data_IF_974209020059
#
_entry.id   IF_974209020059
#
_cell.length_a   1.000
_cell.length_b   1.000
_cell.length_c   1.000
_cell.angle_alpha   90.00
_cell.angle_beta   90.00
_cell.angle_gamma   90.00
#
_symmetry.space_group_name_H-M   'P 1'
#
loop_
_entity.id
_entity.type
_entity.pdbx_description
1 polymer ?
#
# COMPACT_ATOMS: atom_id res chain seq x y z
N UNK A 1 17.40 4.92 17.55
CA UNK A 1 17.30 5.97 16.83
C UNK A 1 16.49 7.24 16.76
N UNK A 2 16.39 8.09 16.25
CA UNK A 2 15.62 9.03 16.04
C UNK A 2 15.70 9.33 14.12
N UNK A 3 14.56 9.00 13.76
CA UNK A 3 13.81 9.03 12.84
C UNK A 3 13.33 10.74 12.06
N UNK A 4 14.14 11.14 11.13
CA UNK A 4 13.51 12.29 10.61
C UNK A 4 12.13 11.61 9.37
N UNK A 5 11.05 11.18 9.61
CA UNK A 5 9.99 10.81 8.42
C UNK A 5 9.07 11.74 7.90
N UNK A 6 9.42 11.82 6.16
CA UNK A 6 8.98 12.82 5.36
C UNK A 6 7.51 12.07 4.96
N UNK A 7 6.38 12.73 5.31
CA UNK A 7 4.87 12.38 5.22
C UNK A 7 4.78 13.78 3.78
N UNK A 8 4.06 12.57 2.34
CA UNK A 8 3.70 13.27 1.17
C UNK A 8 2.83 14.06 1.62
N UNK A 9 1.89 14.79 0.69
CA UNK A 9 1.28 16.00 0.57
C UNK A 9 -0.25 15.16 0.11
N UNK A 10 -0.49 14.25 -0.05
CA UNK A 10 -2.00 13.19 -0.22
C UNK A 10 -1.98 12.34 0.40
N UNK A 11 -2.19 12.39 1.75
CA UNK A 11 -1.92 11.16 2.52
C UNK A 11 -3.56 10.42 2.87
N UNK A 12 -4.29 11.25 2.80
CA UNK A 12 -5.57 10.54 2.54
C UNK A 12 -6.45 9.61 2.37
N UNK A 13 -5.82 9.24 1.08
CA UNK A 13 -5.18 7.55 0.43
C UNK A 13 -4.50 6.56 1.10
N UNK A 14 -4.08 7.18 1.32
CA UNK A 14 -1.87 6.17 1.86
C UNK A 14 -1.60 6.22 3.48
N UNK A 15 -1.84 5.25 3.92
CA UNK A 15 -1.85 5.34 5.19
C UNK A 15 -0.59 4.76 5.62
N UNK A 16 0.25 4.46 4.87
CA UNK A 16 1.40 3.35 4.71
C UNK A 16 2.61 4.21 5.56
N UNK A 17 2.66 5.40 4.99
CA UNK A 17 3.65 6.37 5.91
C UNK A 17 3.20 5.99 7.33
N UNK A 18 1.63 6.25 7.89
CA UNK A 18 2.22 6.58 9.03
C UNK A 18 1.94 4.98 10.07
N UNK A 19 1.67 3.78 9.01
CA UNK A 19 1.69 2.47 9.93
C UNK A 19 3.33 2.11 9.59
N UNK A 20 4.00 2.81 8.51
CA UNK A 20 6.08 2.70 9.00
C UNK A 20 6.26 3.89 10.18
N UNK A 21 5.66 4.72 10.51
CA UNK A 21 5.72 5.32 11.76
C UNK A 21 5.30 4.68 13.10
N UNK A 22 4.40 4.14 12.74
CA UNK A 22 3.52 3.11 14.10
C UNK A 22 4.51 1.98 14.76
N UNK A 23 5.19 1.38 13.41
CA UNK A 23 6.35 0.03 13.59
C UNK A 23 7.64 0.82 13.98
N UNK A 24 7.98 1.74 13.74
CA UNK A 24 9.18 2.31 13.87
C UNK A 24 8.95 3.12 15.63
N UNK A 25 8.05 3.33 16.26
CA UNK A 25 8.11 3.56 17.36
C UNK A 25 7.46 2.28 18.32
N UNK A 26 6.98 1.02 17.75
CA UNK A 26 6.87 0.11 18.48
C UNK A 26 8.14 -0.87 18.20
N UNK A 27 9.42 -0.20 17.62
CA UNK A 27 10.51 -0.75 17.79
C UNK A 27 11.54 -0.08 18.57
N UNK A 28 10.79 1.16 19.27
CA UNK A 28 11.49 1.70 20.15
C UNK A 28 12.41 3.00 19.98
N UNK A 29 11.96 3.20 18.60
CA UNK A 29 12.62 4.50 18.02
C UNK A 29 11.91 5.44 17.81
N UNK A 30 12.49 6.84 17.96
CA UNK A 30 12.13 8.09 17.78
C UNK A 30 11.65 8.31 16.50
N UNK A 31 10.35 9.14 16.35
CA UNK A 31 10.13 9.52 15.09
C UNK A 31 9.43 11.11 15.09
N UNK A 32 9.96 11.65 14.41
CA UNK A 32 9.97 12.64 14.20
C UNK A 32 9.49 13.16 12.58
N UNK A 33 7.78 13.45 12.13
CA UNK A 33 7.46 13.56 11.01
C UNK A 33 7.77 14.93 10.19
N UNK A 34 7.82 14.79 9.20
CA UNK A 34 7.82 16.29 8.40
C UNK A 34 6.52 16.21 7.34
N UNK A 35 5.60 17.11 7.58
CA UNK A 35 4.08 17.04 6.72
C UNK A 35 4.62 17.84 5.28
N UNK A 36 4.41 17.27 4.29
CA UNK A 36 4.32 18.54 3.11
C UNK A 36 2.74 18.76 2.33
N UNK A 37 2.17 18.45 3.53
CA UNK A 37 0.65 19.11 3.42
C UNK A 37 0.34 20.49 3.97
N UNK A 38 -0.54 21.10 3.75
CA UNK A 38 -0.91 22.30 4.26
C UNK A 38 -1.20 22.02 5.25
N UNK A 39 -0.56 22.50 6.31
CA UNK A 39 -1.25 22.50 7.58
C UNK A 39 -2.00 24.07 7.94
N UNK A 40 -1.29 25.39 7.69
CA UNK A 40 -1.97 26.56 7.71
C UNK A 40 -2.16 27.57 6.38
N UNK A 41 -2.57 28.62 7.14
CA UNK A 41 -2.92 30.01 6.06
C UNK A 41 -1.71 30.52 5.61
N UNK A 42 -0.67 30.15 5.87
CA UNK A 42 0.36 30.99 5.38
C UNK A 42 0.59 29.85 4.31
N UNK A 43 1.18 28.89 4.59
CA UNK A 43 1.27 27.63 3.22
C UNK A 43 0.06 27.79 2.08
N UNK A 44 -1.54 27.92 2.54
CA UNK A 44 -2.17 27.88 1.29
C UNK A 44 -2.00 29.47 0.63
N UNK A 45 -1.59 30.22 1.42
CA UNK A 45 -1.00 31.76 0.63
C UNK A 45 0.24 31.36 -0.65
N UNK A 46 0.89 30.93 0.42
CA UNK A 46 2.36 30.67 -0.66
C UNK A 46 2.58 29.58 -1.87
N UNK A 47 1.77 28.67 -1.55
CA UNK A 47 1.27 27.70 -2.61
C UNK A 47 0.48 28.73 -3.64
N UNK A 48 -0.27 29.74 -3.72
CA UNK A 48 -0.84 30.40 -4.49
C UNK A 48 -0.09 30.94 -5.21
N UNK A 49 1.18 31.69 -5.01
CA UNK A 49 2.79 32.21 -5.10
C UNK A 49 3.17 31.50 -6.61
N UNK A 50 2.55 29.78 -6.35
CA UNK A 50 3.86 29.06 -7.21
C UNK A 50 3.62 27.63 -6.73
N UNK A 51 3.42 26.71 -7.21
CA UNK A 51 4.03 25.26 -6.49
C UNK A 51 5.87 24.98 -6.70
N UNK A 52 6.22 25.89 -7.61
CA UNK A 52 7.78 25.51 -7.88
C UNK A 52 7.99 25.96 -6.09
N UNK A 53 7.88 27.43 -5.65
CA UNK A 53 8.18 28.33 -4.88
C UNK A 53 7.44 27.53 -3.35
N UNK A 54 6.46 27.16 -3.35
CA UNK A 54 5.88 26.41 -1.96
C UNK A 54 6.62 24.81 -1.83
N UNK A 55 7.17 24.13 -3.15
CA UNK A 55 7.91 22.87 -2.85
C UNK A 55 9.44 23.16 -2.68
N UNK A 56 10.16 24.78 -3.02
CA UNK A 56 11.42 24.85 -3.03
C UNK A 56 10.80 25.42 -0.65
N UNK A 57 10.76 26.09 -0.41
CA UNK A 57 9.98 26.54 1.02
C UNK A 57 9.74 25.21 1.90
N UNK A 58 9.37 24.13 1.57
CA UNK A 58 8.89 23.10 2.04
C UNK A 58 10.14 22.10 2.32
N UNK A 59 11.27 22.33 1.99
CA UNK A 59 12.52 21.97 1.17
C UNK A 59 13.49 22.05 2.15
N UNK A 60 13.53 23.42 2.20
CA UNK A 60 14.22 24.42 3.16
C UNK A 60 13.65 24.18 4.64
N UNK A 61 12.61 24.24 4.99
CA UNK A 61 11.77 23.89 6.19
C UNK A 61 12.51 22.24 6.56
N UNK A 62 12.66 21.47 6.09
CA UNK A 62 12.91 20.25 6.28
C UNK A 62 14.36 20.35 6.51
N UNK A 63 15.13 21.13 5.79
CA UNK A 63 16.50 20.96 6.80
C UNK A 63 16.32 21.90 7.80
N UNK A 64 15.78 22.96 7.42
CA UNK A 64 15.77 23.68 9.09
C UNK A 64 15.72 22.76 9.89
N UNK A 65 14.56 21.89 10.09
CA UNK A 65 14.00 20.38 11.03
C UNK A 65 15.04 19.73 11.35
N UNK A 66 15.82 19.39 10.62
CA UNK A 66 16.76 18.31 10.91
C UNK A 66 17.86 18.80 11.62
N UNK A 67 18.23 20.15 10.94
CA UNK A 67 19.27 20.90 12.31
C UNK A 67 18.79 20.83 13.67
N UNK A 68 17.44 21.01 13.83
CA UNK A 68 16.72 21.16 15.16
C UNK A 68 16.43 20.00 15.72
N UNK A 69 16.29 18.58 15.00
CA UNK A 69 15.64 17.46 15.50
C UNK A 69 17.02 16.78 15.54
N UNK A 70 18.14 16.99 14.63
CA UNK A 70 19.24 15.90 14.89
C UNK A 70 18.72 15.08 14.83
N UNK A 71 18.26 14.46 13.75
CA UNK A 71 17.69 12.98 13.50
C UNK A 71 19.00 12.35 13.10
N UNK A 72 18.87 10.84 13.39
CA UNK A 72 19.82 9.51 12.77
C UNK A 72 19.56 9.31 11.98
N UNK A 73 18.71 9.28 11.28
CA UNK A 73 18.29 9.15 9.48
C UNK A 73 17.19 9.75 9.07
N UNK A 74 16.76 9.65 7.72
CA UNK A 74 16.29 10.30 7.01
C UNK A 74 15.30 9.80 6.51
N UNK A 75 13.89 9.53 5.99
CA UNK A 75 13.70 8.31 5.91
C UNK A 75 11.94 9.20 5.27
N UNK A 76 11.67 8.26 4.23
CA UNK A 76 10.66 9.13 3.08
C UNK A 76 9.57 7.16 2.65
N UNK A 77 8.02 7.61 2.45
CA UNK A 77 7.39 6.80 1.81
C UNK A 77 7.40 8.01 0.63
N UNK A 78 7.35 7.14 -0.52
CA UNK A 78 7.40 7.97 -2.21
C UNK A 78 8.53 8.88 -2.54
N UNK A 79 9.01 9.81 -1.27
CA UNK A 79 9.51 10.66 -1.70
C UNK A 79 9.74 11.52 -3.03
N UNK A 80 7.84 12.14 -3.24
CA UNK A 80 8.23 12.67 -4.30
C UNK A 80 8.24 14.27 -4.50
N UNK A 81 8.47 14.98 -3.16
CA UNK A 81 8.29 16.17 -2.60
C UNK A 81 9.99 16.92 -2.09
N UNK A 82 11.29 15.59 -2.53
CA UNK A 82 12.37 15.98 -2.04
C UNK A 82 13.18 16.20 -3.49
N UNK A 83 13.96 17.92 -3.26
CA UNK A 83 15.05 18.23 -4.52
C UNK A 83 15.82 17.58 -4.26
N UNK A 84 16.75 16.90 -5.47
CA UNK A 84 17.97 16.55 -5.45
C UNK A 84 19.07 17.15 -4.44
N UNK A 85 18.79 18.70 -4.57
CA UNK A 85 19.91 19.59 -3.78
C UNK A 85 19.73 19.19 -2.08
N UNK A 86 18.47 18.94 -1.88
CA UNK A 86 17.93 18.93 -0.80
C UNK A 86 18.31 17.44 0.09
N UNK A 87 18.33 16.83 -0.82
CA UNK A 87 19.20 15.25 -0.63
C UNK A 87 20.62 15.12 -0.14
N UNK A 88 21.40 15.80 -1.11
CA UNK A 88 22.92 16.32 -0.92
C UNK A 88 23.01 16.43 0.18
N UNK A 89 22.12 17.87 0.75
CA UNK A 89 22.31 18.40 1.60
C UNK A 89 22.19 17.40 2.97
N UNK A 90 21.45 17.31 3.10
CA UNK A 90 21.09 15.64 4.47
C UNK A 90 22.41 14.85 4.25
N UNK A 91 22.60 14.72 3.08
CA UNK A 91 23.71 13.58 3.34
C UNK A 91 24.84 14.62 3.61
N UNK A 92 25.43 15.65 3.38
CA UNK A 92 26.47 16.48 3.56
C UNK A 92 26.84 16.63 5.21
N UNK A 93 25.12 16.39 5.81
CA UNK A 93 25.02 16.48 7.39
C UNK A 93 25.59 14.90 8.01
N UNK A 94 25.72 14.14 7.21
CA UNK A 94 25.72 12.31 7.76
C UNK A 94 24.56 11.81 7.75
N UNK A 95 23.41 12.37 7.43
CA UNK A 95 22.01 11.51 7.53
C UNK A 95 21.78 10.26 6.39
N UNK A 96 21.59 9.21 6.68
CA UNK A 96 21.51 8.45 5.81
C UNK A 96 20.06 8.47 4.95
N UNK A 97 20.13 8.61 3.28
CA UNK A 97 18.75 8.86 2.89
C UNK A 97 18.21 7.71 2.49
N UNK A 98 16.70 7.23 3.06
CA UNK A 98 16.01 5.92 2.69
C UNK A 98 14.81 6.34 2.11
N UNK A 99 14.57 5.92 0.92
CA UNK A 99 13.32 5.74 0.15
C UNK A 99 12.51 4.64 0.00
N UNK A 100 11.73 4.39 0.20
CA UNK A 100 10.56 3.49 0.02
C UNK A 100 9.24 3.71 -1.14
N UNK A 101 9.26 3.29 -2.71
CA UNK A 101 8.59 3.40 -3.44
C UNK A 101 7.16 2.29 -3.35
N UNK A 102 6.24 2.79 -3.80
CA UNK A 102 5.22 1.71 -3.48
C UNK A 102 3.99 2.14 -4.69
N UNK A 103 4.36 2.39 -5.44
CA UNK A 103 3.53 2.90 -6.68
C UNK A 103 4.19 2.29 -8.10
N UNK A 104 4.97 0.63 -7.79
CA UNK A 104 5.69 -0.09 -8.69
C UNK A 104 4.11 -1.15 -9.31
N UNK A 105 4.07 -1.19 -10.01
CA UNK A 105 4.54 -1.26 -11.24
C UNK A 105 4.01 0.32 -11.97
N UNK A 106 2.86 1.16 -11.49
CA UNK A 106 1.60 1.31 -12.07
C UNK A 106 3.17 3.23 -12.50
N UNK A 107 3.83 3.20 -11.73
CA UNK A 107 4.07 4.94 -11.40
C UNK A 107 6.06 4.51 -11.20
N UNK A 108 6.54 3.75 -12.35
CA UNK A 108 8.20 4.07 -11.84
C UNK A 108 8.82 5.13 -11.39
N UNK A 109 9.16 5.07 -10.33
CA UNK A 109 9.82 6.12 -8.88
C UNK A 109 10.95 6.98 -9.75
N UNK A 110 11.19 6.62 -10.97
CA UNK A 110 12.91 7.37 -11.84
C UNK A 110 11.86 8.96 -12.51
N UNK A 111 10.62 8.72 -12.92
CA UNK A 111 9.99 9.72 -13.53
C UNK A 111 9.63 10.75 -12.14
N UNK A 112 9.74 11.14 -10.95
CA UNK A 112 9.29 11.51 -10.00
C UNK A 112 10.26 12.07 -8.85
N UNK A 113 11.21 11.69 -8.82
CA UNK A 113 12.24 11.48 -7.55
C UNK A 113 13.83 11.15 -7.84
N UNK A 114 14.78 12.15 -7.69
CA UNK A 114 16.15 11.93 -8.23
C UNK A 114 16.68 10.63 -7.40
N UNK A 115 16.58 9.25 -8.06
CA UNK A 115 16.72 8.30 -7.37
C UNK A 115 18.26 8.16 -7.16
N UNK A 116 19.20 8.54 -7.81
CA UNK A 116 20.41 8.46 -7.67
C UNK A 116 21.11 9.14 -6.34
N UNK A 117 20.17 9.85 -5.32
CA UNK A 117 20.58 10.98 -4.32
C UNK A 117 20.32 10.09 -3.31
N UNK A 118 19.45 8.90 -3.07
CA UNK A 118 19.37 8.36 -1.87
C UNK A 118 20.52 7.56 -1.98
N UNK A 119 20.24 7.39 -0.54
CA UNK A 119 21.79 6.59 -0.40
C UNK A 119 20.94 4.47 -0.15
N UNK A 120 19.44 4.34 0.07
CA UNK A 120 19.19 3.22 0.21
C UNK A 120 17.74 3.85 -0.87
N UNK A 121 17.42 2.82 -1.59
CA UNK A 121 15.75 2.62 -2.35
C UNK A 121 15.40 1.00 -2.49
N UNK A 122 13.71 1.48 -1.69
CA UNK A 122 13.05 0.16 -1.61
C UNK A 122 11.96 0.41 -2.69
N UNK A 123 11.58 -0.71 -3.59
CA UNK A 123 10.28 -1.02 -4.17
C UNK A 123 9.25 -2.00 -3.59
N UNK A 124 8.03 -1.66 -3.70
CA UNK A 124 7.10 -3.04 -3.54
C UNK A 124 6.94 -3.83 -4.63
N UNK A 125 7.73 -4.02 -5.19
CA UNK A 125 7.61 -4.82 -6.58
C UNK A 125 9.20 -5.67 -7.19
N UNK A 126 8.86 -7.08 -7.42
CA UNK A 126 10.60 -7.53 -7.77
C UNK A 126 10.82 -6.91 -9.33
N UNK A 127 9.51 -7.20 -9.90
CA UNK A 127 9.85 -7.00 -11.39
C UNK A 127 10.58 -5.66 -12.42
N UNK A 128 10.53 -4.49 -11.11
CA UNK A 128 11.43 -3.42 -11.19
C UNK A 128 12.61 -3.06 -10.53
N UNK A 129 13.07 -3.56 -9.71
CA UNK A 129 14.46 -3.92 -9.89
C UNK A 129 15.82 -3.73 -10.67
N UNK A 130 15.73 -4.12 -12.09
CA UNK A 130 16.55 -3.94 -12.91
C UNK A 130 16.38 -2.64 -13.60
N UNK A 131 15.30 -2.47 -13.59
CA UNK A 131 14.83 -1.09 -14.20
C UNK A 131 15.23 -0.16 -13.18
N UNK A 132 15.41 0.39 -12.13
CA UNK A 132 15.96 1.22 -11.16
C UNK A 132 17.35 1.21 -11.07
N UNK A 133 18.17 0.00 -11.24
CA UNK A 133 19.45 -0.42 -11.31
C UNK A 133 19.87 0.47 -12.80
N UNK A 134 19.32 0.62 -13.96
CA UNK A 134 19.16 0.83 -15.58
C UNK A 134 19.35 2.66 -14.87
N UNK A 135 18.28 3.15 -14.48
CA UNK A 135 18.00 4.45 -13.75
C UNK A 135 19.02 4.87 -12.26
N UNK A 136 20.13 4.55 -12.48
CA UNK A 136 21.12 4.83 -11.35
C UNK A 136 21.02 4.86 -9.90
N UNK A 137 19.47 3.76 -9.55
CA UNK A 137 19.15 3.63 -8.15
C UNK A 137 20.58 3.14 -7.51
N UNK A 138 20.87 3.61 -6.27
CA UNK A 138 22.04 2.40 -5.13
C UNK A 138 21.42 1.11 -4.98
N UNK A 139 21.97 0.27 -5.63
CA UNK A 139 21.55 -1.00 -5.05
C UNK A 139 19.70 -0.87 -4.62
N UNK A 140 18.92 -0.86 -5.74
CA UNK A 140 17.74 -1.32 -5.40
C UNK A 140 17.14 -2.34 -4.65
N UNK A 141 16.52 -2.26 -3.26
CA UNK A 141 15.67 -3.53 -2.72
C UNK A 141 14.27 -3.83 -3.34
N UNK A 142 14.18 -5.02 -2.66
CA UNK A 142 12.59 -5.25 -2.55
C UNK A 142 12.06 -5.22 -1.24
N UNK A 143 10.71 -4.53 -1.27
CA UNK A 143 10.33 -4.17 0.01
C UNK A 143 9.06 -4.47 0.13
N UNK A 144 7.88 -5.23 0.39
CA UNK A 144 6.63 -5.69 -0.35
C UNK A 144 5.92 -4.72 1.18
N UNK A 145 4.65 -3.97 0.54
CA UNK A 145 3.78 -3.77 1.79
C UNK A 145 3.24 -4.78 3.21
N UNK A 146 2.53 -4.37 3.95
CA UNK A 146 2.40 -5.29 5.04
C UNK A 146 1.35 -4.53 6.00
N UNK A 147 0.81 -5.38 6.94
CA UNK A 147 -0.30 -5.28 7.83
C UNK A 147 0.35 -4.36 8.84
N UNK A 148 -0.75 -3.25 9.36
CA UNK A 148 -0.58 -2.77 11.02
C UNK A 148 -1.43 -3.96 11.92
N UNK A 149 -1.35 -4.66 12.87
CA UNK A 149 -2.06 -5.46 13.62
C UNK A 149 -2.71 -5.02 14.17
N UNK A 150 -2.97 -3.63 14.59
CA UNK A 150 -3.80 -3.13 15.28
C UNK A 150 -5.57 -3.17 15.04
N UNK A 151 -5.06 -2.77 13.27
CA UNK A 151 -6.06 -2.41 12.63
C UNK A 151 -6.34 -3.40 11.82
N UNK A 152 -5.64 -4.41 10.97
CA UNK A 152 -5.92 -5.66 10.26
C UNK A 152 -5.87 -6.27 11.08
N UNK A 153 -7.00 -7.10 11.62
CA UNK A 153 -7.27 -8.21 12.97
C UNK A 153 -8.25 -8.80 12.02
N UNK A 154 -8.46 -9.72 12.98
CA UNK A 154 -10.36 -10.44 13.24
C UNK A 154 -10.40 -9.07 14.27
N UNK A 155 -12.25 -9.35 14.33
CA UNK A 155 -13.20 -8.56 15.10
C UNK A 155 -14.32 -9.51 15.61
N UNK A 156 -14.10 -9.37 16.81
CA UNK A 156 -15.17 -10.24 17.43
C UNK A 156 -16.45 -9.11 17.54
N UNK A 157 -17.48 -10.99 17.42
CA UNK A 157 -18.77 -10.33 17.28
C UNK A 157 -19.63 -10.28 15.65
N UNK A 158 -18.67 -9.39 14.92
CA UNK A 158 -18.62 -9.69 13.48
C UNK A 158 -19.53 -10.68 13.05
N UNK A 159 -20.78 -10.43 12.47
CA UNK A 159 -21.10 -11.21 11.42
C UNK A 159 -20.83 -11.18 10.01
N UNK A 160 -20.89 -12.40 9.11
CA UNK A 160 -20.65 -12.52 7.37
C UNK A 160 -21.78 -11.77 6.90
N UNK A 161 -22.15 -10.95 6.29
CA UNK A 161 -22.80 -10.56 6.06
C UNK A 161 -22.69 -10.34 4.18
N UNK A 162 -21.67 -10.42 3.81
CA UNK A 162 -21.66 -10.10 2.52
C UNK A 162 -20.96 -11.39 2.02
N UNK A 163 -21.08 -11.58 0.78
CA UNK A 163 -21.01 -13.07 0.14
C UNK A 163 -19.35 -12.66 -0.60
N UNK A 164 -19.34 -11.72 -1.31
CA UNK A 164 -18.21 -11.16 -2.18
C UNK A 164 -18.15 -9.71 -2.13
N UNK A 165 -17.01 -9.04 -1.46
CA UNK A 165 -16.77 -7.72 -1.29
C UNK A 165 -15.19 -7.44 -2.39
N UNK A 166 -15.58 -6.21 -3.56
CA UNK A 166 -14.08 -5.68 -3.59
C UNK A 166 -14.31 -4.25 -3.01
N UNK A 167 -13.31 -4.05 -2.56
CA UNK A 167 -12.72 -2.38 -1.90
C UNK A 167 -11.71 -1.86 -2.89
N UNK A 168 -11.48 -0.80 -3.56
CA UNK A 168 -10.77 -0.31 -3.84
C UNK A 168 -11.11 0.94 -5.07
N UNK A 169 -9.50 1.39 -5.49
CA UNK A 169 -10.39 2.61 -6.67
C UNK A 169 -10.77 2.04 -8.09
N UNK A 170 -11.74 2.57 -8.75
CA UNK A 170 -12.19 2.83 -10.33
C UNK A 170 -10.52 2.63 -11.27
N UNK A 171 -10.76 1.07 -12.30
CA UNK A 171 -9.81 0.89 -13.13
C UNK A 171 -10.22 0.35 -14.10
N UNK A 172 -10.22 0.38 -15.22
CA UNK A 172 -11.32 0.09 -16.65
C UNK A 172 -11.01 -1.30 -15.96
N UNK A 173 -9.71 -2.23 -15.58
CA UNK A 173 -9.41 -3.55 -15.87
C UNK A 173 -10.32 -4.06 -14.87
N UNK A 174 -10.85 -3.25 -13.59
CA UNK A 174 -11.29 -3.87 -12.22
C UNK A 174 -12.94 -3.86 -12.78
N UNK A 175 -13.49 -2.55 -13.66
CA UNK A 175 -14.91 -2.36 -13.96
C UNK A 175 -15.13 -3.85 -14.72
N UNK A 176 -14.42 -4.15 -15.49
CA UNK A 176 -14.56 -5.07 -16.23
C UNK A 176 -14.91 -6.79 -15.82
N UNK A 177 -14.19 -6.94 -14.77
CA UNK A 177 -13.74 -7.92 -14.09
C UNK A 177 -14.86 -8.29 -12.84
N UNK A 178 -15.28 -7.02 -12.40
CA UNK A 178 -16.38 -6.75 -11.47
C UNK A 178 -17.75 -6.59 -12.36
N UNK A 179 -17.92 -6.30 -13.79
CA UNK A 179 -18.73 -6.33 -14.51
C UNK A 179 -19.62 -7.83 -14.60
N UNK A 180 -18.71 -8.50 -14.68
CA UNK A 180 -18.76 -10.27 -15.52
C UNK A 180 -19.35 -10.89 -13.50
N UNK A 181 -18.61 -10.87 -12.81
CA UNK A 181 -18.41 -11.28 -11.75
C UNK A 181 -20.43 -10.92 -11.13
N UNK A 182 -20.73 -9.98 -11.25
CA UNK A 182 -21.81 -9.15 -10.78
C UNK A 182 -23.08 -9.86 -11.70
N UNK A 183 -22.86 -10.37 -12.49
CA UNK A 183 -23.77 -11.08 -13.44
C UNK A 183 -24.11 -12.41 -12.64
N UNK A 184 -23.15 -13.43 -12.17
CA UNK A 184 -23.29 -14.80 -11.61
C UNK A 184 -23.37 -14.84 -10.16
N UNK A 185 -23.11 -13.63 -9.45
CA UNK A 185 -23.04 -13.10 -7.78
C UNK A 185 -23.14 -11.99 -7.08
N UNK A 186 -23.71 -12.07 -6.31
CA UNK A 186 -23.84 -10.96 -4.99
C UNK A 186 -22.49 -10.45 -4.72
N UNK A 187 -22.05 -9.03 -5.65
CA UNK A 187 -21.01 -8.35 -4.97
C UNK A 187 -21.62 -7.46 -4.57
N UNK A 188 -20.76 -6.70 -3.19
CA UNK A 188 -20.42 -5.88 -2.87
C UNK A 188 -19.43 -4.69 -3.10
N UNK A 189 -19.64 -3.66 -3.52
CA UNK A 189 -18.36 -3.13 -3.67
C UNK A 189 -18.27 -1.27 -2.58
N UNK A 190 -17.11 -0.88 -2.84
CA UNK A 190 -16.50 0.25 -2.18
C UNK A 190 -15.50 0.77 -2.55
N UNK A 191 -15.77 2.17 -3.06
CA UNK A 191 -14.66 3.13 -3.51
C UNK A 191 -15.31 4.34 -4.32
N UNK A 192 -14.70 4.84 -4.63
CA UNK A 192 -14.76 6.71 -5.01
C UNK A 192 -14.24 6.32 -6.82
N UNK A 193 -16.05 5.53 -7.11
CA UNK A 193 -15.73 5.05 -8.67
C UNK A 193 -17.04 6.37 -9.20
N UNK A 194 -17.58 6.96 -8.64
CA UNK A 194 -18.77 7.79 -9.00
C UNK A 194 -18.43 9.03 -10.35
N UNK A 195 -17.02 9.22 -10.02
CA UNK A 195 -16.87 10.17 -11.93
C UNK A 195 -16.17 9.32 -12.58
N UNK A 196 -15.89 8.18 -12.61
CA UNK A 196 -15.39 6.91 -13.95
C UNK A 196 -16.13 5.63 -14.39
N UNK A 197 -17.24 6.02 -13.50
CA UNK A 197 -18.38 4.85 -13.87
C UNK A 197 -19.33 5.03 -14.20
N UNK A 198 -19.72 4.82 -15.43
CA UNK A 198 -20.76 5.36 -16.21
C UNK A 198 -22.22 5.22 -15.61
N UNK A 199 -23.33 6.68 -15.86
CA UNK A 199 -24.57 6.58 -15.20
C UNK A 199 -25.09 5.80 -15.08
N UNK A 200 -25.66 4.51 -16.28
CA UNK A 200 -25.96 3.21 -16.78
C UNK A 200 -25.48 2.32 -16.27
N UNK A 201 -24.41 2.20 -15.42
CA UNK A 201 -23.13 0.53 -15.71
C UNK A 201 -24.21 0.27 -14.44
N UNK A 202 -24.70 -1.19 -14.57
CA UNK A 202 -25.23 -2.13 -14.04
C UNK A 202 -24.57 -2.27 -12.64
N UNK A 203 -22.94 -2.23 -12.64
CA UNK A 203 -22.28 -2.06 -11.85
C UNK A 203 -22.81 -1.06 -10.38
N UNK A 204 -23.84 -0.09 -10.60
CA UNK A 204 -24.08 0.86 -9.70
C UNK A 204 -25.07 0.55 -8.44
N UNK A 205 -25.25 -0.84 -8.99
CA UNK A 205 -26.74 -1.48 -7.67
C UNK A 205 -25.63 -2.35 -6.57
N UNK A 206 -24.38 -2.52 -6.95
CA UNK A 206 -23.37 -2.79 -6.14
C UNK A 206 -22.73 -2.04 -5.32
N UNK A 207 -22.88 -1.42 -5.38
CA UNK A 207 -22.43 -0.08 -4.57
C UNK A 207 -22.63 -0.15 -2.93
N UNK A 208 -21.90 -0.60 -1.67
CA UNK A 208 -22.30 -0.09 -0.73
C UNK A 208 -22.47 1.22 -0.43
N UNK A 209 -21.36 2.10 -1.22
CA UNK A 209 -21.34 3.75 -1.16
C UNK A 209 -20.33 4.00 -2.25
N UNK A 210 -20.46 5.22 -2.72
CA UNK A 210 -19.35 5.47 -3.13
C UNK A 210 -18.32 6.54 -2.28
N UNK A 211 -17.22 6.29 -2.28
CA UNK A 211 -16.13 7.28 -1.71
C UNK A 211 -14.88 6.59 -1.18
N UNK A 212 -14.19 7.36 -0.36
CA UNK A 212 -12.72 6.72 0.26
C UNK A 212 -13.91 6.47 1.57
N UNK A 213 -12.54 5.46 1.84
CA UNK A 213 -12.75 4.71 3.34
C UNK A 213 -11.66 4.47 3.90
N UNK A 214 -11.92 4.33 5.40
CA UNK A 214 -10.54 4.39 6.45
C UNK A 214 -9.86 2.96 6.40
N UNK A 215 -8.91 2.71 6.74
CA UNK A 215 -8.54 1.32 7.39
C UNK A 215 -9.43 0.59 8.18
N UNK A 216 -9.90 0.89 8.69
CA UNK A 216 -10.73 0.39 10.34
C UNK A 216 -11.99 0.07 9.59
N UNK A 217 -12.82 1.34 8.60
CA UNK A 217 -14.12 0.84 7.95
C UNK A 217 -13.76 -0.53 6.76
N UNK A 218 -12.65 -0.46 6.22
CA UNK A 218 -12.40 -1.45 5.34
C UNK A 218 -11.97 -2.94 6.11
N UNK A 219 -11.18 -3.06 6.75
CA UNK A 219 -11.39 -4.32 8.13
C UNK A 219 -12.35 -4.69 8.51
N UNK A 220 -13.34 -3.69 8.91
CA UNK A 220 -14.85 -4.32 9.59
C UNK A 220 -15.26 -5.26 8.36
N UNK A 221 -15.80 -4.14 7.64
CA UNK A 221 -15.84 -5.04 5.83
C UNK A 221 -15.45 -6.19 5.25
N UNK A 222 -14.18 -6.53 5.69
CA UNK A 222 -13.61 -7.80 5.30
C UNK A 222 -13.62 -8.65 6.48
N UNK A 223 -14.30 -8.42 7.63
CA UNK A 223 -14.67 -9.32 8.63
C UNK A 223 -16.05 -9.71 8.68
N UNK A 224 -16.90 -8.95 7.88
CA UNK A 224 -18.39 -9.34 7.27
C UNK A 224 -18.43 -9.98 5.70
N UNK A 225 -17.21 -10.20 5.34
CA UNK A 225 -17.29 -10.58 3.91
C UNK A 225 -16.88 -12.33 3.96
N UNK A 226 -17.31 -12.82 3.14
CA UNK A 226 -17.05 -14.57 3.13
C UNK A 226 -16.03 -14.17 1.86
N UNK A 227 -15.79 -13.70 1.09
CA UNK A 227 -14.63 -13.65 -0.12
C UNK A 227 -14.35 -12.03 0.01
N UNK A 228 -13.25 -11.94 0.19
CA UNK A 228 -12.49 -10.79 -0.20
C UNK A 228 -11.96 -10.78 -1.74
N UNK A 229 -12.46 -10.36 -3.04
CA UNK A 229 -12.11 -10.41 -4.07
C UNK A 229 -10.59 -9.28 -4.06
N UNK A 230 -9.49 -9.72 -4.46
CA UNK A 230 -8.17 -8.97 -4.88
C UNK A 230 -8.36 -8.42 -6.66
N UNK A 231 -8.03 -7.86 -7.19
CA UNK A 231 -7.88 -7.41 -8.52
C UNK A 231 -7.10 -5.85 -8.57
N UNK A 232 -5.72 -6.53 -8.92
CA UNK A 232 -4.67 -5.76 -8.91
C UNK A 232 -4.90 -4.50 -10.35
N UNK A 233 -4.87 -3.48 -10.53
CA UNK A 233 -4.91 -2.86 -11.42
C UNK A 233 -4.28 -2.87 -12.49
N UNK A 234 -3.16 -4.00 -12.68
CA UNK A 234 -2.35 -4.01 -13.36
C UNK A 234 -2.79 -5.39 -14.06
N UNK A 235 -3.68 -5.89 -13.17
CA UNK A 235 -3.94 -7.30 -14.51
C UNK A 235 -3.99 -7.77 -15.18
N UNK A 236 -3.43 -8.51 -15.89
CA UNK A 236 -2.83 -8.94 -17.63
C UNK A 236 -2.05 -7.63 -18.10
N UNK A 237 -1.25 -6.93 -17.19
CA UNK A 237 -0.19 -5.96 -17.88
C UNK A 237 1.17 -6.42 -17.29
N UNK A 238 1.35 -6.45 -16.00
CA UNK A 238 2.27 -6.90 -15.28
C UNK A 238 1.96 -8.21 -14.49
N UNK A 239 2.79 -9.15 -14.48
CA UNK A 239 2.56 -10.74 -13.50
C UNK A 239 3.37 -9.97 -12.43
N UNK A 240 3.98 -8.74 -11.94
CA UNK A 240 4.70 -8.59 -10.76
C UNK A 240 3.97 -7.60 -10.26
N UNK A 241 4.09 -7.02 -8.59
CA UNK A 241 4.07 -6.07 -8.12
C UNK A 241 2.76 -6.04 -6.99
N UNK A 242 3.24 -6.42 -5.95
CA UNK A 242 1.71 -6.62 -4.94
C UNK A 242 0.97 -5.55 -4.37
N UNK A 243 -0.34 -5.03 -4.17
CA UNK A 243 -0.67 -4.18 -3.56
C UNK A 243 -1.35 -4.98 -2.22
N UNK A 244 -1.66 -3.33 -1.22
CA UNK A 244 -1.81 -4.18 0.09
C UNK A 244 -3.28 -4.89 0.38
N UNK A 245 -3.80 -4.84 -0.23
CA UNK A 245 -4.83 -5.55 0.01
C UNK A 245 -4.71 -7.76 0.19
N UNK A 246 -3.57 -7.87 -0.36
CA UNK A 246 -3.32 -8.82 -0.12
C UNK A 246 -2.93 -9.04 0.86
N UNK A 247 -2.60 -8.57 2.00
CA UNK A 247 -2.07 -8.36 3.38
C UNK A 247 -3.12 -8.52 4.31
N UNK A 248 -3.95 -7.22 4.10
CA UNK A 248 -4.98 -6.39 4.70
C UNK A 248 -6.38 -7.42 4.72
N UNK A 249 -6.25 -8.53 3.53
CA UNK A 249 -7.54 -9.25 3.67
C UNK A 249 -6.99 -10.49 4.34
N UNK A 250 -5.82 -10.67 4.29
CA UNK A 250 -5.45 -11.69 5.19
C UNK A 250 -5.48 -11.42 6.80
N UNK A 251 -4.32 -10.12 7.17
CA UNK A 251 -4.63 -9.73 8.54
C UNK A 251 -5.79 -10.08 9.35
N UNK A 252 -7.40 -9.89 8.34
CA UNK A 252 -8.41 -9.99 9.24
C UNK A 252 -9.01 -11.18 9.05
N UNK A 253 -8.18 -12.16 9.05
CA UNK A 253 -8.45 -13.88 8.17
C UNK A 253 -9.73 -13.61 8.04
N UNK A 254 -9.49 -12.92 6.58
CA UNK A 254 -10.45 -12.65 5.51
C UNK A 254 -10.13 -13.69 4.48
N UNK A 255 -11.08 -14.93 3.87
CA UNK A 255 -10.59 -15.29 2.70
C UNK A 255 -10.22 -14.50 1.66
N UNK A 256 -9.41 -14.66 0.72
CA UNK A 256 -9.21 -14.14 -0.71
C UNK A 256 -9.09 -14.48 -1.78
N UNK A 257 -9.74 -14.35 -2.33
CA UNK A 257 -9.31 -14.49 -4.09
C UNK A 257 -8.19 -13.34 -4.47
N UNK A 258 -7.61 -13.51 -5.24
CA UNK A 258 -6.56 -12.68 -5.71
C UNK A 258 -5.97 -12.81 -7.37
N UNK A 259 -5.82 -11.78 -8.39
CA UNK A 259 -5.14 -12.03 -9.64
C UNK A 259 -3.51 -12.96 -9.15
N UNK A 260 -3.17 -13.89 -9.86
CA UNK A 260 -1.87 -14.42 -9.94
C UNK A 260 -0.54 -13.58 -9.72
N UNK A 261 0.54 -13.41 -8.82
CA UNK A 261 2.08 -12.91 -9.56
C UNK A 261 2.50 -13.15 -8.80
N UNK A 262 3.89 -13.35 -9.31
CA UNK A 262 4.86 -13.98 -9.48
C UNK A 262 5.70 -13.69 -8.19
N UNK A 263 5.51 -12.62 -7.53
CA UNK A 263 6.01 -12.47 -5.70
C UNK A 263 4.76 -13.13 -4.58
N UNK A 264 3.78 -13.46 -4.98
CA UNK A 264 2.74 -14.30 -3.98
C UNK A 264 3.84 -15.53 -3.53
N UNK A 265 4.12 -16.05 -4.38
CA UNK A 265 4.62 -17.46 -4.11
C UNK A 265 5.99 -17.12 -3.14
N UNK A 266 6.26 -16.29 -2.77
CA UNK A 266 7.42 -16.06 -2.13
C UNK A 266 6.55 -15.51 -0.59
N UNK A 267 5.93 -14.94 -0.51
CA UNK A 267 4.88 -14.59 0.14
C UNK A 267 4.02 -15.15 1.29
N UNK A 268 3.23 -16.58 0.29
CA UNK A 268 2.25 -17.12 0.64
C UNK A 268 2.54 -18.24 0.28
N UNK A 269 1.62 -19.68 0.44
CA UNK A 269 1.43 -20.83 -0.09
C UNK A 269 0.63 -21.22 -0.75
N UNK A 270 0.41 -20.96 -2.01
CA UNK A 270 -0.63 -20.83 -2.96
C UNK A 270 -1.65 -22.11 -3.00
N UNK A 271 -3.07 -21.57 -2.67
CA UNK A 271 -4.10 -22.95 -2.63
C UNK A 271 -4.03 -23.35 -0.65
N UNK A 272 -3.56 -23.05 0.13
CA UNK A 272 -3.13 -23.32 1.31
C UNK A 272 -3.22 -22.24 2.41
N UNK A 273 -3.42 -21.00 1.75
CA UNK A 273 -2.63 -19.17 2.41
C UNK A 273 -3.05 -18.78 1.65
N UNK A 274 -3.21 -18.90 0.01
CA UNK A 274 -4.25 -17.45 -0.82
C UNK A 274 -5.07 -18.38 -1.63
N UNK A 275 -5.92 -17.68 -1.88
CA UNK A 275 -6.77 -18.38 -3.39
C UNK A 275 -6.26 -17.22 -4.58
N UNK A 276 -6.29 -18.34 -5.93
CA UNK A 276 -5.58 -17.53 -6.74
C UNK A 276 -6.89 -17.76 -7.97
N UNK A 277 -6.53 -16.91 -8.74
CA UNK A 277 -7.38 -17.43 -10.20
C UNK A 277 -5.73 -16.48 -11.03
N UNK A 278 -6.10 -16.93 -12.41
CA UNK A 278 -5.26 -16.58 -13.69
C UNK A 278 -6.29 -15.45 -14.56
N UNK A 279 -7.56 -16.48 -14.97
CA UNK A 279 -8.29 -15.92 -15.41
C UNK A 279 -9.63 -15.31 -14.74
N UNK A 280 -9.58 -14.01 -15.08
CA UNK A 280 -11.44 -13.47 -14.44
C UNK A 280 -12.54 -14.52 -15.21
N UNK A 281 -12.77 -15.14 -15.83
CA UNK A 281 -13.50 -15.74 -16.83
C UNK A 281 -13.69 -17.21 -15.54
N UNK A 282 -13.02 -17.59 -14.49
CA UNK A 282 -12.75 -18.79 -13.72
C UNK A 282 -12.81 -18.08 -12.09
N UNK A 283 -13.56 -17.12 -11.72
CA UNK A 283 -14.10 -16.25 -10.99
C UNK A 283 -15.47 -16.83 -10.56
N UNK A 284 -16.43 -16.88 -11.34
CA UNK A 284 -17.74 -17.66 -11.27
C UNK A 284 -17.56 -18.77 -10.18
N UNK A 285 -17.35 -19.41 -11.08
CA UNK A 285 -17.04 -21.27 -10.39
C UNK A 285 -16.05 -21.03 -9.15
N UNK A 286 -15.38 -20.21 -9.45
CA UNK A 286 -13.75 -20.17 -7.88
C UNK A 286 -15.10 -19.71 -6.82
N UNK A 287 -15.61 -18.76 -6.67
CA UNK A 287 -16.52 -17.92 -6.14
C UNK A 287 -17.78 -19.04 -5.64
N UNK A 288 -17.90 -19.55 -6.54
CA UNK A 288 -19.27 -20.39 -6.21
C UNK A 288 -18.80 -21.84 -5.33
N UNK A 289 -17.45 -22.13 -5.44
CA UNK A 289 -16.87 -23.33 -5.03
C UNK A 289 -16.37 -22.91 -3.77
N UNK A 290 -16.20 -21.89 -3.01
CA UNK A 290 -15.85 -21.40 -2.09
C UNK A 290 -16.39 -20.91 -1.15
N UNK A 291 -17.97 -20.29 -1.96
CA UNK A 291 -18.97 -20.09 -0.91
C UNK A 291 -19.99 -21.14 -0.22
N UNK A 292 -19.75 -22.08 -1.19
CA UNK A 292 -20.46 -23.52 -0.87
C UNK A 292 -19.47 -24.51 0.07
N UNK A 293 -17.95 -23.83 0.04
CA UNK A 293 -17.27 -24.45 0.70
C UNK A 293 -16.19 -24.11 2.15
N UNK A 294 -17.62 -23.44 3.10
CA UNK A 294 -16.89 -23.04 4.16
C UNK A 294 -15.91 -23.31 5.07
N UNK A 295 -15.76 -24.57 4.96
CA UNK A 295 -14.18 -25.52 6.13
C UNK A 295 -13.33 -25.19 4.83
N UNK A 296 -13.31 -25.15 4.24
CA UNK A 296 -12.01 -25.03 3.02
C UNK A 296 -11.72 -23.59 3.01
N UNK A 297 -12.69 -22.42 3.08
CA UNK A 297 -12.50 -21.31 2.90
C UNK A 297 -12.02 -21.02 4.42
N UNK A 298 -12.38 -21.18 5.42
CA UNK A 298 -12.33 -20.38 6.72
C UNK A 298 -10.71 -20.96 6.90
N UNK A 299 -10.39 -22.65 6.71
CA UNK A 299 -8.84 -23.12 6.46
C UNK A 299 -7.91 -22.03 5.91
N UNK A 300 -7.91 -21.86 4.53
CA UNK A 300 -7.11 -20.86 4.26
C UNK A 300 -7.14 -19.57 4.36
N UNK A 301 -8.14 -18.70 4.88
CA UNK A 301 -7.91 -17.92 5.51
C UNK A 301 -7.61 -17.62 6.75
N UNK A 302 -7.51 -18.37 7.82
CA UNK A 302 -6.64 -19.43 8.95
C UNK A 302 -4.93 -19.21 8.81
N UNK A 303 -4.99 -19.98 7.46
CA UNK A 303 -3.56 -20.47 7.48
C UNK A 303 -2.77 -18.99 6.51
N UNK A 304 -3.68 -17.96 5.96
CA UNK A 304 -3.20 -16.75 5.44
C UNK A 304 -3.06 -16.04 7.06
N UNK A 305 -3.78 -15.86 7.84
CA UNK A 305 -4.18 -14.92 8.94
C UNK A 305 -2.20 -15.20 9.67
N UNK A 306 -2.18 -16.35 10.18
CA UNK A 306 -1.01 -17.16 10.69
C UNK A 306 0.32 -16.34 10.18
N UNK A 307 0.19 -16.92 8.27
CA UNK A 307 1.73 -16.22 7.63
C UNK A 307 1.52 -14.54 8.13
N UNK A 308 0.48 -14.13 7.47
CA UNK A 308 0.78 -12.83 7.63
C UNK A 308 0.92 -12.30 9.03
N UNK A 309 0.72 -12.43 10.42
CA UNK A 309 1.11 -12.19 11.56
C UNK A 309 2.60 -12.51 11.80
N UNK A 310 3.31 -13.53 11.66
CA UNK A 310 4.55 -14.01 11.96
C UNK A 310 5.45 -13.32 10.44
N UNK A 311 5.17 -12.98 10.01
CA UNK A 311 6.27 -12.34 8.71
C UNK A 311 5.81 -11.42 7.61
N UNK A 312 4.11 -11.06 8.18
CA UNK A 312 3.90 -9.84 7.00
C UNK A 312 3.49 -8.43 7.64
N UNK A 313 4.22 -8.20 9.26
CA UNK A 313 3.80 -6.58 9.57
C UNK A 313 4.43 -5.87 9.10
N UNK A 314 4.17 -4.65 9.43
CA UNK A 314 5.10 -3.44 9.25
C UNK A 314 6.36 -3.67 10.43
N UNK A 315 6.10 -3.63 11.24
CA UNK A 315 7.13 -4.41 12.60
C UNK A 315 8.52 -4.94 11.55
N UNK A 316 8.33 -5.76 10.78
CA UNK A 316 8.90 -6.61 9.89
C UNK A 316 9.66 -6.14 9.16
N UNK A 317 8.86 -5.18 8.02
CA UNK A 317 9.18 -4.69 7.33
C UNK A 317 10.13 -3.53 7.07
N UNK A 318 10.07 -2.61 8.56
CA UNK A 318 10.92 -1.96 9.36
C UNK A 318 12.59 -2.49 9.77
N UNK A 319 12.28 -3.92 10.17
CA UNK A 319 13.16 -4.45 10.57
C UNK A 319 13.98 -5.19 9.64
N UNK A 320 13.57 -5.43 8.60
CA UNK A 320 14.27 -5.66 7.85
C UNK A 320 14.89 -4.73 6.67
N UNK A 321 14.32 -3.22 6.56
CA UNK A 321 14.51 -1.81 6.01
C UNK A 321 16.30 -2.21 6.76
N UNK A 322 16.19 -1.79 8.46
CA UNK A 322 16.79 -1.68 8.91
C UNK A 322 18.00 -2.11 8.85
N UNK A 323 17.98 -3.41 8.55
CA UNK A 323 19.20 -4.64 8.69
C UNK A 323 19.74 -4.55 7.11
N UNK A 324 18.90 -3.93 6.23
CA UNK A 324 19.59 -3.66 4.94
C UNK A 324 20.52 -2.62 4.65
N UNK A 325 19.98 -1.27 5.50
CA UNK A 325 20.61 -0.22 5.22
C UNK A 325 21.85 -0.31 6.66
N UNK A 326 22.20 -1.30 7.19
CA UNK A 326 23.32 -1.35 8.42
C UNK A 326 22.94 -0.20 9.51
N UNK A 327 21.61 -0.91 9.94
CA UNK A 327 21.19 0.27 10.72
C UNK A 327 20.41 -0.42 11.97
N UNK A 328 20.49 -1.62 11.59
CA UNK A 328 19.81 -2.49 12.92
C UNK A 328 20.39 -2.07 14.19
#
# INVERSE_FOLDING_TARGET
>A
MKFLLSIPAYTRTNPMTHFAATALRLMGHEVVAFNYERENQLERMREKLGKAKFHAYKNRQLLELADEVKPDVFFTVYGRYHDAATLRELKRRGLPTICWWLDDPISLAHKYIPLEEYDFFFSNSHGTQAVYRHYHAREPHYLPVAVDPAIHRPLEGVEQQYDIVFAGDWHPVRERVLLELARHHRLTIIGPWQRNLAKNSPLREHFLRFGYFTPAEMALLFNQARIVLNVHQWYQRWPYGINPRLFEASGCRAFQLSDNKTEIADLYVPSEEIGLYEDAAELPELCAHYLANPAERNRIAANAYARTMRDHTYVHRMTHMLQVCGLS
#
